data_IF_135887692598
#
_entry.id   IF_135887692598
#
_cell.length_a   1.000
_cell.length_b   1.000
_cell.length_c   1.000
_cell.angle_alpha   90.00
_cell.angle_beta   90.00
_cell.angle_gamma   90.00
#
_symmetry.space_group_name_H-M   'P 1'
#
loop_
_entity.id
_entity.type
_entity.pdbx_description
1 polymer ?
#
# COMPACT_ATOMS: atom_id res chain seq x y z
N UNK A 1 -45.58 13.14 -17.69
CA UNK A 1 -45.98 11.63 -17.36
C UNK A 1 -44.40 10.73 -17.68
N UNK A 2 -44.14 9.96 -17.20
CA UNK A 2 -43.09 8.77 -17.19
C UNK A 2 -42.05 9.06 -17.93
N UNK A 3 -40.69 8.51 -18.27
CA UNK A 3 -40.35 7.92 -17.07
C UNK A 3 -38.92 7.65 -16.66
N UNK A 4 -37.86 7.96 -15.90
CA UNK A 4 -36.91 7.14 -15.46
C UNK A 4 -36.20 6.12 -16.52
N UNK A 5 -35.48 6.68 -16.97
CA UNK A 5 -34.42 5.70 -17.02
C UNK A 5 -32.50 6.42 -16.11
N UNK A 6 -32.79 6.88 -15.25
CA UNK A 6 -31.23 7.02 -14.21
C UNK A 6 -30.59 5.74 -14.52
N UNK A 7 -29.49 6.51 -15.35
CA UNK A 7 -28.50 5.36 -16.31
C UNK A 7 -27.96 5.30 -14.84
N UNK A 8 -27.45 4.09 -14.16
CA UNK A 8 -27.12 3.20 -13.33
C UNK A 8 -25.42 3.74 -13.65
N UNK A 9 -25.22 4.68 -13.29
CA UNK A 9 -23.72 5.08 -12.98
C UNK A 9 -23.01 3.65 -12.44
N UNK A 10 -22.42 2.65 -13.02
CA UNK A 10 -21.58 1.93 -12.12
C UNK A 10 -20.03 2.79 -12.12
N UNK A 11 -20.40 4.19 -11.50
CA UNK A 11 -19.01 4.66 -10.87
C UNK A 11 -18.01 3.33 -10.19
N UNK A 12 -17.22 2.94 -10.96
CA UNK A 12 -16.37 1.76 -10.40
C UNK A 12 -16.14 1.98 -8.64
N UNK A 13 -16.50 1.36 -8.34
CA UNK A 13 -16.37 1.23 -6.38
C UNK A 13 -15.36 1.60 -6.53
N UNK A 14 -15.16 3.56 -5.80
CA UNK A 14 -13.57 3.45 -5.45
C UNK A 14 -12.95 2.98 -4.36
N UNK A 15 -11.94 2.59 -4.50
CA UNK A 15 -11.97 1.53 -3.11
C UNK A 15 -11.22 2.52 -2.01
N UNK A 16 -10.45 2.48 -0.95
CA UNK A 16 -10.15 3.66 0.09
C UNK A 16 -9.20 4.39 -0.10
N UNK A 17 -9.26 5.79 -0.40
CA UNK A 17 -8.47 6.79 -0.38
C UNK A 17 -7.01 6.62 1.00
N UNK A 18 -6.25 6.60 0.17
CA UNK A 18 -5.26 6.67 1.42
C UNK A 18 -4.50 8.02 0.92
N UNK A 19 -4.53 8.99 2.16
CA UNK A 19 -2.99 10.31 2.10
C UNK A 19 -2.04 9.60 3.00
N UNK A 20 -1.09 10.28 2.24
CA UNK A 20 0.13 9.86 2.91
C UNK A 20 1.10 10.91 3.22
N UNK A 21 1.80 11.41 3.75
CA UNK A 21 3.14 12.76 3.79
C UNK A 21 4.03 12.48 2.78
N UNK A 22 4.46 13.49 2.54
CA UNK A 22 5.83 13.21 1.74
C UNK A 22 6.91 12.58 2.59
N UNK A 23 7.16 12.36 3.18
CA UNK A 23 7.70 11.41 4.39
C UNK A 23 7.29 9.76 4.29
N UNK A 24 6.08 9.41 4.00
CA UNK A 24 5.49 8.31 4.69
C UNK A 24 5.42 8.24 5.79
N UNK A 25 6.16 9.11 6.80
CA UNK A 25 6.00 8.84 8.52
C UNK A 25 4.24 8.52 8.54
N UNK A 26 3.76 9.29 8.43
CA UNK A 26 1.92 9.64 8.64
C UNK A 26 1.33 8.89 7.61
N UNK A 27 0.31 8.01 7.39
CA UNK A 27 -0.48 7.35 6.47
C UNK A 27 -1.91 7.86 7.18
N UNK A 28 -2.92 8.20 6.21
CA UNK A 28 -4.28 8.17 6.83
C UNK A 28 -5.12 7.56 5.85
N UNK A 29 -6.17 6.53 6.53
CA UNK A 29 -7.15 5.44 5.95
C UNK A 29 -8.04 5.60 6.66
N UNK A 30 -9.57 5.94 5.79
CA UNK A 30 -11.01 6.05 5.95
C UNK A 30 -11.06 6.82 7.56
N UNK A 31 -10.43 8.22 7.92
CA UNK A 31 -10.04 8.79 8.95
C UNK A 31 -9.21 8.31 10.06
N UNK A 32 -8.51 7.34 9.73
CA UNK A 32 -7.59 6.62 11.21
C UNK A 32 -6.03 7.14 10.74
N UNK A 33 -5.40 7.52 11.34
CA UNK A 33 -4.13 8.12 10.96
C UNK A 33 -2.95 6.68 11.60
N UNK A 34 -2.40 6.21 10.59
CA UNK A 34 -1.12 5.67 10.97
C UNK A 34 0.50 6.24 11.04
N UNK A 35 1.07 5.92 12.13
CA UNK A 35 2.28 6.42 12.62
C UNK A 35 3.69 5.52 11.98
N UNK A 36 4.41 5.63 11.30
CA UNK A 36 5.28 4.69 10.92
C UNK A 36 7.02 4.96 10.65
N UNK A 37 6.55 6.45 12.23
CA UNK A 37 7.63 7.39 12.03
C UNK A 37 9.08 6.00 12.19
N UNK A 38 8.50 5.62 13.63
CA UNK A 38 9.69 4.65 14.14
C UNK A 38 9.89 3.09 13.71
N UNK A 39 8.56 3.13 12.50
CA UNK A 39 8.87 1.25 12.08
C UNK A 39 9.73 1.64 10.52
N UNK A 40 10.94 1.89 10.60
CA UNK A 40 11.81 2.70 9.34
C UNK A 40 11.90 1.52 8.07
N UNK A 41 11.44 0.11 8.38
CA UNK A 41 11.06 -0.66 7.21
C UNK A 41 9.88 -1.10 6.81
N UNK A 42 8.56 -0.68 7.59
CA UNK A 42 7.47 -0.61 7.09
C UNK A 42 7.12 0.50 6.27
N UNK A 43 7.99 1.36 6.34
CA UNK A 43 7.65 3.13 6.07
C UNK A 43 8.45 2.92 4.35
N UNK A 44 9.19 2.17 4.57
CA UNK A 44 10.49 2.00 3.21
C UNK A 44 9.62 1.68 1.93
N UNK A 45 9.06 0.15 2.60
CA UNK A 45 8.59 -0.96 2.30
C UNK A 45 6.94 -0.37 1.78
N UNK A 46 6.29 0.46 2.05
CA UNK A 46 4.80 1.08 1.92
C UNK A 46 5.38 2.06 0.26
N UNK A 47 6.37 3.11 0.31
CA UNK A 47 6.65 3.85 -0.01
C UNK A 47 7.00 3.91 -1.29
N UNK A 48 7.61 2.52 -1.57
CA UNK A 48 7.97 1.51 -2.49
C UNK A 48 7.36 0.95 -3.70
N UNK A 49 5.95 0.51 -2.71
CA UNK A 49 4.68 -0.27 -3.22
C UNK A 49 3.65 1.35 -3.55
N UNK A 50 3.87 2.01 -3.18
CA UNK A 50 3.04 3.98 -3.76
C UNK A 50 3.50 3.71 -5.34
N UNK A 51 5.16 4.12 -5.17
CA UNK A 51 5.80 4.63 -6.17
C UNK A 51 5.76 2.99 -7.17
N UNK A 52 5.86 2.03 -7.37
CA UNK A 52 5.28 1.06 -8.47
C UNK A 52 3.80 1.15 -9.03
N UNK A 53 2.68 0.90 -8.18
CA UNK A 53 1.48 1.65 -8.38
C UNK A 53 1.09 2.86 -8.91
N UNK A 54 2.34 4.11 -8.76
CA UNK A 54 1.96 5.24 -9.70
C UNK A 54 2.58 4.53 -10.88
N UNK A 55 3.64 4.25 -11.20
CA UNK A 55 3.89 3.25 -12.65
C UNK A 55 3.18 2.54 -13.20
N UNK A 56 2.43 1.11 -12.62
CA UNK A 56 1.92 0.26 -13.49
C UNK A 56 1.01 -0.28 -11.58
N UNK A 57 -0.26 0.08 -11.60
CA UNK A 57 -1.10 -0.61 -10.54
C UNK A 57 -1.33 -1.90 -10.79
N UNK A 58 -1.00 -2.74 -11.94
CA UNK A 58 -0.84 -4.03 -12.21
C UNK A 58 0.26 -5.01 -11.96
N UNK A 59 1.14 -4.70 -11.85
CA UNK A 59 2.69 -5.18 -11.40
C UNK A 59 2.36 -5.40 -9.64
N UNK A 60 2.93 -6.53 -9.61
CA UNK A 60 3.24 -7.03 -7.98
C UNK A 60 4.47 -6.73 -7.63
N UNK A 61 5.11 -6.38 -6.58
CA UNK A 61 6.49 -6.27 -6.06
C UNK A 61 6.85 -7.70 -5.45
N UNK A 62 7.85 -8.45 -6.01
CA UNK A 62 8.47 -9.74 -5.70
C UNK A 62 8.93 -9.44 -4.48
N UNK A 63 8.93 -10.60 -3.33
CA UNK A 63 9.49 -10.69 -2.18
C UNK A 63 10.49 -10.09 -2.13
N UNK A 64 11.61 -10.05 -2.61
CA UNK A 64 13.29 -10.06 -3.08
C UNK A 64 13.21 -8.95 -2.56
N UNK A 65 12.73 -7.77 -3.26
CA UNK A 65 12.47 -6.24 -4.01
C UNK A 65 11.64 -5.70 -2.79
N UNK A 66 10.87 -6.41 -2.50
CA UNK A 66 10.09 -5.51 -0.83
C UNK A 66 11.34 -5.78 0.53
N UNK A 67 12.13 -6.58 0.28
CA UNK A 67 13.13 -7.35 1.40
C UNK A 67 13.79 -5.79 1.40
N UNK A 68 14.73 -5.97 0.20
CA UNK A 68 15.68 -4.86 0.03
C UNK A 68 15.64 -4.03 -0.14
N UNK A 69 14.13 -3.17 -0.09
CA UNK A 69 13.15 -1.42 0.23
C UNK A 69 13.73 -1.69 1.49
N UNK A 70 12.75 -2.57 2.33
CA UNK A 70 12.41 -2.76 3.47
C UNK A 70 13.80 -2.60 4.82
N UNK A 71 15.02 -3.58 4.23
CA UNK A 71 16.64 -4.07 5.11
C UNK A 71 17.52 -3.83 3.90
N UNK A 72 17.70 -2.58 2.88
CA UNK A 72 18.63 -1.93 2.21
C UNK A 72 19.97 -2.23 2.75
N UNK A 73 20.84 -2.88 1.66
CA UNK A 73 22.04 -3.33 2.26
C UNK A 73 22.11 -4.74 3.21
N UNK A 74 21.03 -4.75 3.53
CA UNK A 74 21.01 -6.39 4.44
C UNK A 74 21.09 -7.86 3.40
N UNK A 75 21.78 -8.77 4.02
CA UNK A 75 22.08 -10.37 3.01
C UNK A 75 20.74 -11.27 4.16
N UNK A 76 20.59 -11.82 3.71
CA UNK A 76 19.42 -12.96 4.39
C UNK A 76 18.86 -14.13 3.77
N UNK A 77 18.88 -15.57 4.36
CA UNK A 77 18.82 -16.61 3.30
C UNK A 77 17.23 -16.36 2.92
N UNK A 78 17.14 -16.64 1.53
CA UNK A 78 15.63 -17.25 1.18
C UNK A 78 14.30 -17.11 2.14
N UNK A 79 14.37 -17.81 2.51
CA UNK A 79 13.37 -18.13 4.09
C UNK A 79 13.41 -17.54 4.93
N UNK A 80 14.78 -16.48 5.61
CA UNK A 80 14.47 -15.56 6.34
C UNK A 80 13.48 -14.38 5.85
N UNK A 81 14.25 -13.90 4.16
CA UNK A 81 13.39 -13.26 3.44
C UNK A 81 11.64 -13.04 3.56
N UNK A 82 11.79 -14.33 3.20
CA UNK A 82 10.28 -14.53 2.93
C UNK A 82 9.10 -14.29 4.47
N UNK A 83 10.08 -14.68 5.60
CA UNK A 83 9.25 -14.27 6.64
C UNK A 83 9.49 -12.93 7.19
N UNK A 84 10.35 -11.97 7.24
CA UNK A 84 10.57 -10.73 7.34
C UNK A 84 9.47 -10.33 6.58
N UNK A 85 9.38 -10.40 5.65
CA UNK A 85 8.45 -9.64 4.11
C UNK A 85 6.77 -9.74 4.94
N UNK A 86 6.98 -11.70 5.52
CA UNK A 86 5.63 -11.77 5.13
C UNK A 86 4.86 -10.76 7.05
N UNK A 87 5.82 -10.76 8.01
CA UNK A 87 6.01 -9.98 8.69
C UNK A 87 5.47 -8.95 8.74
N UNK A 88 6.44 -8.16 7.91
CA UNK A 88 6.11 -6.75 7.50
C UNK A 88 4.64 -6.12 6.90
N UNK A 89 4.47 -7.33 6.38
CA UNK A 89 3.06 -7.04 5.28
C UNK A 89 2.07 -7.33 6.09
N UNK A 90 1.96 -8.77 7.26
CA UNK A 90 0.70 -8.64 8.01
C UNK A 90 0.75 -7.68 9.29
N UNK A 91 2.21 -6.98 9.72
CA UNK A 91 2.04 -5.62 10.21
C UNK A 91 1.61 -4.24 9.78
N UNK A 92 1.34 -3.93 8.63
CA UNK A 92 0.99 -3.19 7.85
C UNK A 92 -0.49 -3.20 7.39
N UNK A 93 -0.54 -4.43 7.44
CA UNK A 93 -2.61 -4.90 7.26
C UNK A 93 -3.16 -4.89 8.69
N UNK A 94 -2.35 -4.90 9.76
CA UNK A 94 -3.34 -5.06 11.12
C UNK A 94 -3.08 -3.46 11.34
N UNK A 95 -2.21 -2.59 11.30
CA UNK A 95 -2.33 -1.01 11.12
C UNK A 95 -2.93 -0.70 10.67
N UNK A 96 -4.18 -1.38 9.64
CA UNK A 96 -5.50 -0.50 9.15
C UNK A 96 -5.08 -0.65 7.30
N UNK A 97 -4.05 -0.95 6.76
CA UNK A 97 -3.98 -1.41 5.43
C UNK A 97 -4.28 -2.30 4.78
N UNK A 98 -5.30 -3.58 5.53
CA UNK A 98 -5.71 -4.85 5.18
C UNK A 98 -6.11 -4.80 3.88
N UNK A 99 -7.30 -3.45 3.39
CA UNK A 99 -7.85 -3.84 2.04
C UNK A 99 -7.08 -2.38 1.42
N UNK A 100 -6.03 -1.84 1.35
CA UNK A 100 -4.88 -1.48 0.82
C UNK A 100 -3.87 -2.20 -0.02
N UNK A 101 -3.14 -2.96 0.87
CA UNK A 101 -2.16 -3.88 0.32
C UNK A 101 -2.42 -5.53 -0.16
N UNK A 102 -2.16 -5.42 -1.21
CA UNK A 102 -3.00 -6.89 -2.03
C UNK A 102 -1.39 -8.27 -2.44
N UNK A 103 -1.66 -9.44 -1.90
CA UNK A 103 -0.96 -10.61 -2.65
C UNK A 103 -1.27 -11.16 -3.83
N UNK A 104 -0.62 -10.79 -4.66
CA UNK A 104 -0.92 -11.53 -6.08
C UNK A 104 0.09 -12.72 -6.00
N UNK A 105 -0.09 -13.70 -7.30
CA UNK A 105 1.15 -14.63 -7.32
C UNK A 105 3.04 -14.27 -7.31
N UNK A 106 2.85 -13.10 -8.25
CA UNK A 106 4.35 -12.71 -8.02
C UNK A 106 4.83 -12.12 -7.45
N UNK A 107 4.27 -11.55 -6.08
CA UNK A 107 4.20 -10.59 -4.70
C UNK A 107 3.25 -9.74 -4.25
N UNK A 108 3.87 -8.48 -3.69
CA UNK A 108 3.08 -7.68 -3.07
C UNK A 108 2.80 -6.49 -4.08
N UNK A 109 1.57 -5.85 -4.01
CA UNK A 109 1.16 -4.80 -4.70
C UNK A 109 -0.08 -3.83 -3.83
N UNK A 110 -0.21 -2.67 -4.24
CA UNK A 110 -1.25 -2.00 -3.75
C UNK A 110 -2.93 -2.33 -4.68
N UNK A 111 -3.87 -2.51 -4.20
CA UNK A 111 -5.17 -2.67 -4.78
C UNK A 111 -5.24 -1.92 -6.07
N UNK A 112 -5.59 -2.14 -7.20
CA UNK A 112 -5.68 -0.90 -8.22
C UNK A 112 -6.82 0.35 -7.71
N UNK A 113 -7.84 -0.26 -6.69
CA UNK A 113 -8.54 0.77 -6.47
C UNK A 113 -8.51 1.26 -5.52
N UNK A 114 -7.35 1.22 -5.11
CA UNK A 114 -6.98 2.49 -4.28
C UNK A 114 -6.37 3.37 -4.80
N UNK A 115 -7.13 4.53 -4.08
CA UNK A 115 -6.70 5.88 -4.56
C UNK A 115 -5.26 6.24 -3.84
N UNK A 116 -4.52 6.97 -4.45
CA UNK A 116 -3.06 7.13 -3.76
C UNK A 116 -3.33 9.00 -3.51
N UNK A 117 -3.03 9.49 -2.52
CA UNK A 117 -2.56 11.28 -2.67
C UNK A 117 -1.71 11.25 -1.87
N UNK A 118 -0.34 11.97 -1.99
CA UNK A 118 0.99 12.48 -1.57
C UNK A 118 0.69 13.69 -1.47
N UNK A 119 0.67 14.32 0.05
CA UNK A 119 0.68 15.74 0.32
C UNK A 119 2.10 16.14 1.34
N UNK A 120 2.01 16.88 1.42
CA UNK A 120 2.58 18.05 2.42
C UNK A 120 1.93 18.33 3.68
N UNK A 121 2.50 17.58 4.48
CA UNK A 121 1.83 17.68 6.06
C UNK A 121 0.82 17.44 6.34
N UNK A 122 0.01 16.21 6.51
CA UNK A 122 -1.05 15.78 7.06
C UNK A 122 -1.17 16.69 7.98
N UNK A 123 -1.98 17.76 8.35
CA UNK A 123 -2.18 18.53 9.61
C UNK A 123 -3.31 18.21 10.09
#
# INVERSE_FOLDING_TARGET
MMSTAQELSIRPSRGPTVLVDGSGDEIRVDGRTIDLRTRRSLRLILMMLIERHAIDPRVATPARDVFDAGWSGERASPRAVAARVHTAMYTLRRLGLRGVIIRRDSGYAIDPRVEIRIGGALM
#
